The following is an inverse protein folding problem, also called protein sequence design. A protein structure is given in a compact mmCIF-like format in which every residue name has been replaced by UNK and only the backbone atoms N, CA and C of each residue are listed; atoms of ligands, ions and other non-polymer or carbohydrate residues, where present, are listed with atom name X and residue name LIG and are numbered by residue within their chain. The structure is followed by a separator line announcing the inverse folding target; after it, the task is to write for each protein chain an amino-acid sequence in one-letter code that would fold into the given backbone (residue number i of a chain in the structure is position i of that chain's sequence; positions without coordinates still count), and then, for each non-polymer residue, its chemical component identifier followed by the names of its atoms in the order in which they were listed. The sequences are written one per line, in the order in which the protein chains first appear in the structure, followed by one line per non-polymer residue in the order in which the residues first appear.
data_IF_554442778365
#
_entry.id   IF_554442778365
#
_cell.length_a   1.000
_cell.length_b   1.000
_cell.length_c   1.000
_cell.angle_alpha   90.00
_cell.angle_beta   90.00
_cell.angle_gamma   90.00
#
_symmetry.space_group_name_H-M   'P 1'
#
loop_
_entity.id
_entity.type
_entity.pdbx_description
1 polymer ?
#
# COMPACT_ATOMS: atom_id res chain seq x y z
N UNK A 1 11.99 22.70 10.43
CA UNK A 1 11.11 22.58 9.67
C UNK A 1 10.44 21.28 10.30
N UNK A 2 9.06 21.43 11.46
CA UNK A 2 8.21 20.27 11.23
C UNK A 2 7.24 20.13 10.03
N UNK A 3 6.98 18.64 10.37
CA UNK A 3 5.37 18.17 9.18
C UNK A 3 4.25 18.93 9.55
N UNK A 4 4.25 19.68 10.97
CA UNK A 4 3.07 20.34 11.43
C UNK A 4 2.95 21.63 11.15
N UNK A 5 4.31 21.86 10.29
CA UNK A 5 4.57 23.60 10.18
C UNK A 5 3.75 24.04 8.77
N UNK A 6 2.90 24.96 8.66
CA UNK A 6 2.23 25.58 7.22
C UNK A 6 3.49 25.95 6.52
N UNK A 7 2.93 25.19 5.04
CA UNK A 7 4.16 25.32 3.93
C UNK A 7 3.02 25.91 2.85
N UNK A 8 1.87 25.70 2.65
CA UNK A 8 0.99 26.33 1.98
C UNK A 8 -0.18 27.35 2.31
N UNK A 9 -0.46 27.67 1.76
CA UNK A 9 -1.99 28.31 1.66
C UNK A 9 -3.11 28.58 0.42
N UNK A 10 -3.92 27.83 0.10
CA UNK A 10 -5.06 27.58 -0.70
C UNK A 10 -6.37 28.52 -0.90
N UNK A 11 -6.35 29.01 -1.78
CA UNK A 11 -8.12 29.82 -1.84
C UNK A 11 -8.97 28.59 -2.49
N UNK A 12 -10.14 28.40 -1.41
CA UNK A 12 -10.90 27.43 -2.12
C UNK A 12 -12.30 28.34 -2.00
N UNK A 13 -13.23 28.02 -2.46
CA UNK A 13 -14.56 28.87 -2.65
C UNK A 13 -15.13 28.88 -0.73
N UNK A 14 -15.15 27.97 0.32
CA UNK A 14 -14.75 28.24 1.34
C UNK A 14 -13.86 29.25 2.26
N UNK A 15 -12.90 29.73 1.83
CA UNK A 15 -11.80 30.61 2.22
C UNK A 15 -10.62 30.14 2.09
N UNK A 16 -9.36 30.79 2.63
CA UNK A 16 -8.17 30.35 2.60
C UNK A 16 -8.12 29.11 3.73
N UNK A 17 -7.40 27.85 2.68
CA UNK A 17 -7.00 26.79 3.86
C UNK A 17 -5.42 26.72 3.70
N UNK A 18 -5.10 26.46 5.04
CA UNK A 18 -2.99 26.36 5.39
C UNK A 18 -3.10 24.68 4.97
N UNK A 19 -1.83 24.49 4.39
CA UNK A 19 -1.72 23.09 4.46
C UNK A 19 -0.01 22.87 4.82
N UNK A 20 -0.33 21.78 5.77
CA UNK A 20 1.03 21.43 5.85
C UNK A 20 1.46 20.21 5.37
N UNK A 21 2.61 19.51 5.55
CA UNK A 21 2.82 18.21 5.57
C UNK A 21 2.26 17.22 5.79
N UNK A 22 1.78 17.29 6.70
CA UNK A 22 1.08 16.14 7.89
C UNK A 22 -0.66 16.00 7.48
N UNK A 23 -0.88 14.84 7.16
CA UNK A 23 -2.58 15.18 6.93
C UNK A 23 -3.19 13.72 7.67
N UNK A 24 -4.36 13.61 8.38
CA UNK A 24 -5.13 13.03 8.57
C UNK A 24 -6.11 12.23 8.09
N UNK A 25 -6.23 11.11 8.24
CA UNK A 25 -7.08 10.48 7.39
C UNK A 25 -7.93 8.88 8.51
N UNK A 26 -9.67 8.87 8.17
CA UNK A 26 -9.98 8.42 8.79
C UNK A 26 -10.06 6.42 8.34
N UNK A 27 -9.07 5.77 9.37
CA UNK A 27 -8.82 4.57 9.21
C UNK A 27 -10.00 3.32 8.67
N UNK A 28 -11.41 3.69 8.54
CA UNK A 28 -12.64 3.15 8.57
C UNK A 28 -13.06 3.73 6.69
N UNK A 29 -12.34 4.58 6.49
CA UNK A 29 -12.72 5.08 5.57
C UNK A 29 -11.52 5.20 4.00
N UNK A 30 -11.56 4.05 3.08
CA UNK A 30 -10.84 3.77 2.02
C UNK A 30 -10.31 5.45 1.64
N UNK A 31 -9.06 5.22 1.08
CA UNK A 31 -8.50 6.44 0.44
C UNK A 31 -9.20 6.84 -1.06
N UNK A 32 -9.67 8.00 -1.38
CA UNK A 32 -10.45 8.07 -2.71
C UNK A 32 -9.56 7.96 -3.84
N UNK A 33 -9.75 7.17 -4.98
CA UNK A 33 -8.98 6.48 -6.24
C UNK A 33 -10.20 7.42 -6.90
N UNK A 34 -9.23 7.48 -8.19
CA UNK A 34 -10.13 8.19 -9.70
C UNK A 34 -10.43 6.91 -10.31
N UNK A 35 -10.00 5.71 -10.40
CA UNK A 35 -10.16 4.88 -11.19
C UNK A 35 -9.87 3.34 -10.51
N UNK A 36 -10.41 2.16 -10.79
CA UNK A 36 -9.47 0.97 -10.43
C UNK A 36 -9.51 0.07 -11.44
N UNK A 37 -8.13 0.16 -11.83
CA UNK A 37 -7.35 -0.70 -12.57
C UNK A 37 -7.07 -2.05 -12.54
N UNK A 38 -7.83 -3.21 -13.67
CA UNK A 38 -7.35 -4.47 -14.01
C UNK A 38 -5.81 -4.72 -13.34
N UNK A 39 -5.23 -5.58 -12.75
CA UNK A 39 -3.90 -5.80 -12.46
C UNK A 39 -3.15 -6.60 -13.63
N UNK A 40 -2.42 -6.22 -14.78
CA UNK A 40 -1.71 -6.65 -15.17
C UNK A 40 0.21 -6.99 -15.23
N UNK A 41 0.14 -6.33 -14.64
CA UNK A 41 1.91 -6.20 -14.11
C UNK A 41 1.88 -7.61 -12.98
N UNK A 42 2.68 -8.34 -13.40
CA UNK A 42 3.61 -9.46 -12.03
C UNK A 42 4.09 -8.55 -10.94
N UNK A 43 4.19 -9.18 -9.71
CA UNK A 43 4.96 -8.43 -8.12
C UNK A 43 5.75 -10.15 -7.95
N UNK A 44 6.89 -9.14 -8.55
CA UNK A 44 8.41 -9.88 -8.61
C UNK A 44 8.86 -10.36 -6.87
N UNK A 45 8.51 -11.57 -6.50
CA UNK A 45 8.61 -12.14 -4.97
C UNK A 45 10.08 -12.42 -4.54
N UNK A 46 10.95 -12.34 -6.09
CA UNK A 46 12.16 -13.53 -5.71
C UNK A 46 12.05 -14.46 -5.48
N UNK A 47 11.17 -15.28 -5.23
CA UNK A 47 10.59 -16.88 -4.41
C UNK A 47 10.35 -17.48 -5.71
N UNK A 48 10.90 -18.42 -6.20
CA UNK A 48 10.76 -19.38 -7.59
C UNK A 48 9.08 -19.89 -7.50
N UNK A 49 8.83 -20.45 -6.05
CA UNK A 49 7.93 -20.56 -6.27
C UNK A 49 6.31 -19.97 -6.30
N UNK A 50 6.60 -18.89 -5.74
CA UNK A 50 5.40 -17.56 -5.94
C UNK A 50 5.75 -17.08 -7.58
N UNK A 51 6.92 -16.84 -7.53
CA UNK A 51 6.93 -16.12 -9.37
C UNK A 51 6.41 -16.69 -10.72
N UNK A 52 6.79 -18.49 -10.37
CA UNK A 52 6.53 -19.13 -11.10
C UNK A 52 4.96 -20.01 -11.68
N UNK A 53 4.59 -20.40 -10.49
CA UNK A 53 3.19 -20.97 -9.93
C UNK A 53 2.23 -20.12 -9.85
N UNK A 54 2.80 -19.85 -8.98
CA UNK A 54 1.45 -18.61 -8.07
C UNK A 54 1.65 -17.33 -7.98
N UNK A 55 1.68 -16.40 -9.00
CA UNK A 55 2.29 -15.26 -9.14
C UNK A 55 0.78 -14.46 -8.89
N UNK A 56 1.56 -13.51 -8.13
CA UNK A 56 0.84 -12.43 -7.54
C UNK A 56 0.82 -11.01 -8.20
N UNK A 57 -0.10 -10.25 -8.82
CA UNK A 57 -0.06 -9.05 -9.64
C UNK A 57 0.14 -8.01 -8.63
N UNK A 58 0.29 -6.91 -8.89
CA UNK A 58 0.38 -5.48 -8.26
C UNK A 58 -0.71 -5.34 -7.76
N UNK A 59 -0.92 -4.65 -6.89
CA UNK A 59 -2.66 -4.38 -6.19
C UNK A 59 -3.72 -5.32 -6.32
N UNK A 60 -2.85 -6.90 -6.70
CA UNK A 60 -3.76 -8.48 -6.58
C UNK A 60 -3.38 -8.39 -4.96
N UNK A 61 -4.79 -9.19 -4.57
CA UNK A 61 -4.92 -10.16 -3.63
C UNK A 61 -3.98 -11.48 -3.17
N UNK A 62 -3.31 -11.96 -2.27
CA UNK A 62 -2.68 -13.37 -2.14
C UNK A 62 -3.11 -13.69 -0.33
N UNK A 63 -3.39 -14.96 -0.35
CA UNK A 63 -3.83 -15.63 1.18
C UNK A 63 -2.50 -17.02 1.14
N UNK A 64 -1.83 -16.74 2.69
CA UNK A 64 -0.96 -18.00 2.88
C UNK A 64 -1.69 -18.51 3.45
N UNK A 65 -2.54 -19.60 3.21
CA UNK A 65 -3.00 -20.78 4.64
C UNK A 65 -1.64 -21.35 5.48
N UNK A 66 -1.45 -21.68 6.57
CA UNK A 66 -1.02 -23.12 7.31
C UNK A 66 -1.11 -23.41 8.31
N UNK A 67 -0.87 -24.31 9.03
CA UNK A 67 -0.25 -24.68 10.87
C UNK A 67 0.00 -23.93 11.54
N UNK A 68 0.01 -23.70 12.66
CA UNK A 68 0.99 -23.29 13.25
C UNK A 68 2.27 -24.19 13.13
N UNK A 69 3.69 -23.20 13.19
CA UNK A 69 4.82 -23.65 12.71
C UNK A 69 5.30 -23.85 11.47
N UNK A 70 4.53 -23.92 10.42
CA UNK A 70 4.57 -23.68 9.01
C UNK A 70 5.66 -22.61 8.05
N UNK A 71 6.15 -21.65 8.97
CA UNK A 71 6.96 -21.16 8.26
C UNK A 71 6.37 -19.75 7.42
N UNK A 72 5.00 -19.73 8.21
CA UNK A 72 4.04 -18.41 7.37
C UNK A 72 5.03 -16.90 7.38
N UNK A 73 5.48 -17.06 8.50
CA UNK A 73 5.86 -15.69 8.77
C UNK A 73 7.08 -15.58 7.80
N UNK A 74 8.18 -16.03 7.91
CA UNK A 74 9.44 -16.47 6.87
C UNK A 74 8.84 -15.76 5.38
N UNK A 75 7.96 -16.82 4.61
CA UNK A 75 7.43 -16.14 3.98
C UNK A 75 7.03 -14.80 3.53
N UNK A 76 6.10 -14.10 4.47
CA UNK A 76 6.24 -12.64 4.86
C UNK A 76 7.03 -11.82 5.01
N UNK A 77 8.17 -12.31 5.83
CA UNK A 77 8.98 -11.34 6.13
C UNK A 77 10.44 -11.18 4.28
N UNK A 78 10.04 -12.46 3.34
CA UNK A 78 10.63 -12.55 2.53
C UNK A 78 9.78 -11.43 1.53
N UNK A 79 8.81 -11.21 0.93
CA UNK A 79 7.60 -10.60 0.94
C UNK A 79 7.74 -9.40 0.65
N UNK A 80 8.12 -8.74 2.08
CA UNK A 80 7.95 -7.35 2.92
C UNK A 80 9.33 -6.75 2.44
N UNK A 81 10.63 -7.91 2.06
CA UNK A 81 12.15 -7.46 1.73
C UNK A 81 12.18 -7.18 0.34
N UNK A 82 11.98 -8.02 -0.36
CA UNK A 82 12.01 -8.31 -1.99
C UNK A 82 10.72 -7.56 -2.73
N UNK A 83 9.72 -7.76 -2.34
CA UNK A 83 8.54 -7.08 -3.19
C UNK A 83 8.03 -5.30 -3.01
#
# INVERSE_FOLDING_TARGET
AKVTDVIARVATDEGVREISMMQKWPVRRGRPIGQKLTPGQPMVTGQRVLDTFFPVAKGGTACIPGPFGSGKTVVQHQLAKWA
#
